data_IF_276994536077
#
_entry.id   IF_276994536077
#
_cell.length_a   1.000
_cell.length_b   1.000
_cell.length_c   1.000
_cell.angle_alpha   90.00
_cell.angle_beta   90.00
_cell.angle_gamma   90.00
#
_symmetry.space_group_name_H-M   'P 1'
#
loop_
_entity.id
_entity.type
_entity.pdbx_description
1 polymer ?
#
# COMPACT_ATOMS: atom_id res chain seq x y z
N UNK A 1 -13.69 -6.03 36.22
CA UNK A 1 -13.34 -5.48 35.54
C UNK A 1 -12.98 -5.18 35.39
N UNK A 2 -13.25 -6.08 35.56
CA UNK A 2 -12.83 -5.14 34.75
C UNK A 2 -12.43 -5.32 34.35
N UNK A 3 -12.42 -5.55 34.31
CA UNK A 3 -12.18 -5.93 33.64
C UNK A 3 -11.71 -5.72 32.58
N UNK A 4 -11.72 -6.51 33.22
CA UNK A 4 -11.57 -6.22 32.32
C UNK A 4 -10.77 -6.63 31.69
N UNK A 5 -11.39 -6.99 31.92
CA UNK A 5 -11.01 -7.48 30.65
C UNK A 5 -10.67 -7.58 30.57
N UNK A 6 -10.49 -8.13 30.11
CA UNK A 6 -10.12 -8.20 29.39
C UNK A 6 -9.76 -8.15 29.01
N UNK A 7 -9.45 -8.36 28.65
CA UNK A 7 -8.85 -8.27 27.77
C UNK A 7 -8.46 -8.48 27.63
N UNK A 8 -8.37 -8.72 27.51
CA UNK A 8 -7.57 -8.57 26.38
C UNK A 8 -7.05 -8.81 25.79
N UNK A 9 -6.72 -9.16 25.40
CA UNK A 9 -6.55 -8.61 24.67
C UNK A 9 -5.59 -8.52 24.57
N UNK A 10 -5.50 -8.47 24.65
CA UNK A 10 -5.21 -8.09 24.29
C UNK A 10 -4.34 -7.28 24.27
N UNK A 11 -4.22 -7.52 24.62
CA UNK A 11 -3.65 -7.35 24.53
C UNK A 11 -2.86 -6.87 24.20
N UNK A 12 -2.72 -6.64 24.55
CA UNK A 12 -1.85 -6.57 23.96
C UNK A 12 -2.70 -5.41 23.47
N UNK A 13 -2.10 -4.57 24.18
CA UNK A 13 -2.28 -4.18 23.53
C UNK A 13 -2.15 -3.28 23.69
N UNK A 14 -2.59 -2.48 24.23
CA UNK A 14 -2.22 -1.15 23.50
C UNK A 14 -2.70 -0.53 22.65
N UNK A 15 -2.30 -0.69 21.79
CA UNK A 15 -2.46 -0.28 19.80
C UNK A 15 -4.01 -0.40 20.22
N UNK A 16 -4.83 0.11 19.32
CA UNK A 16 -6.17 -0.41 18.98
C UNK A 16 -6.13 -0.71 17.18
N UNK A 17 -6.00 -2.08 17.01
CA UNK A 17 -6.01 -2.33 15.30
C UNK A 17 -7.20 -2.55 14.94
N UNK A 18 -7.47 -2.22 13.62
CA UNK A 18 -8.93 -2.57 13.00
C UNK A 18 -8.48 -2.55 11.71
N UNK A 19 -9.05 -3.52 10.39
CA UNK A 19 -8.69 -3.68 9.33
C UNK A 19 -9.58 -2.08 8.99
N UNK A 20 -8.23 -1.09 8.06
CA UNK A 20 -9.30 -0.19 7.18
C UNK A 20 -9.97 -0.48 6.09
N UNK A 21 -9.37 -1.51 5.32
CA UNK A 21 -9.44 -1.74 3.90
C UNK A 21 -9.02 -3.62 4.02
N UNK A 22 -10.21 -4.28 3.06
CA UNK A 22 -9.73 -5.68 3.15
C UNK A 22 -9.65 -5.83 1.13
N UNK A 23 -8.54 -6.53 0.55
CA UNK A 23 -9.20 -6.51 -0.62
C UNK A 23 -9.13 -8.43 -0.83
N UNK A 24 -8.78 -8.93 -1.93
CA UNK A 24 -9.21 -10.44 -2.13
C UNK A 24 -7.37 -10.59 -2.46
N UNK A 25 -7.24 -11.77 -2.25
CA UNK A 25 -5.93 -12.81 -2.33
C UNK A 25 -5.38 -12.47 -0.74
N UNK A 26 -5.84 -12.22 0.47
CA UNK A 26 -5.18 -11.97 1.89
C UNK A 26 -4.70 -10.52 2.00
N UNK A 27 -4.62 -9.84 1.05
CA UNK A 27 -4.46 -8.40 1.09
C UNK A 27 -4.95 -7.54 2.19
N UNK A 28 -4.54 -6.71 3.10
CA UNK A 28 -5.59 -5.85 3.61
C UNK A 28 -4.58 -4.47 4.00
N UNK A 29 -4.87 -3.95 4.60
CA UNK A 29 -4.46 -2.37 5.27
C UNK A 29 -5.25 -2.52 6.41
N UNK A 30 -4.32 -2.38 7.60
CA UNK A 30 -5.04 -2.39 8.84
C UNK A 30 -4.50 -0.85 9.81
N UNK A 31 -5.41 -0.18 10.27
CA UNK A 31 -5.29 0.96 10.64
C UNK A 31 -4.82 0.91 12.82
N UNK A 32 -3.93 1.10 12.52
CA UNK A 32 -3.52 1.45 14.16
C UNK A 32 -3.31 2.47 14.73
N UNK A 33 -3.75 2.54 15.97
CA UNK A 33 -3.89 4.01 16.43
C UNK A 33 -3.19 3.38 18.00
N UNK A 34 -1.84 4.35 17.18
CA UNK A 34 -0.90 4.29 18.49
C UNK A 34 -0.36 5.48 18.72
N UNK A 35 -0.23 6.23 20.03
CA UNK A 35 -0.59 7.96 20.34
C UNK A 35 -1.16 8.72 19.42
N UNK A 36 -1.64 9.97 19.02
CA UNK A 36 -2.18 11.08 18.59
C UNK A 36 -2.11 10.64 17.08
N UNK A 37 -1.86 9.80 16.42
CA UNK A 37 -1.80 9.83 14.94
C UNK A 37 -1.72 8.14 14.97
N UNK A 38 -2.73 7.58 14.01
CA UNK A 38 -2.99 6.40 13.57
C UNK A 38 -1.90 6.53 12.59
N UNK A 39 -1.37 4.93 11.90
CA UNK A 39 -0.67 4.27 11.18
C UNK A 39 -1.46 3.44 10.37
N UNK A 40 -1.24 3.16 8.96
CA UNK A 40 -1.76 2.17 8.14
C UNK A 40 -1.01 1.10 7.17
N UNK A 41 -1.01 0.33 8.61
CA UNK A 41 -0.06 -1.07 7.56
C UNK A 41 -0.60 -1.87 6.34
N UNK A 42 0.10 -2.04 5.45
CA UNK A 42 -0.20 -3.01 4.36
C UNK A 42 0.23 -3.97 4.73
N UNK A 43 -0.61 -5.23 4.60
CA UNK A 43 -0.12 -6.65 4.62
C UNK A 43 -0.81 -7.32 3.84
N UNK A 44 -0.02 -8.60 3.44
CA UNK A 44 -0.09 -9.43 2.92
C UNK A 44 0.49 -10.97 2.34
N UNK A 45 0.21 -11.96 2.08
CA UNK A 45 0.71 -13.05 2.04
C UNK A 45 2.11 -13.11 1.28
N UNK A 46 3.56 -13.44 1.91
CA UNK A 46 4.48 -13.14 1.58
C UNK A 46 4.82 -12.18 1.58
N UNK A 47 4.55 -10.75 2.07
CA UNK A 47 5.24 -9.67 2.45
C UNK A 47 5.47 -9.34 3.92
N UNK A 48 6.95 -8.88 3.88
CA UNK A 48 6.75 -8.48 4.93
C UNK A 48 6.03 -7.34 6.01
N UNK A 49 5.25 -6.29 5.24
CA UNK A 49 4.46 -5.36 5.62
C UNK A 49 5.10 -3.71 5.66
N UNK A 50 4.39 -2.93 5.99
CA UNK A 50 4.71 -1.63 5.59
C UNK A 50 4.04 -1.37 5.99
N UNK A 51 4.41 0.03 6.69
CA UNK A 51 3.36 1.25 7.33
C UNK A 51 3.54 2.85 6.71
N UNK A 52 2.22 3.85 6.79
CA UNK A 52 2.29 4.49 6.22
C UNK A 52 1.86 5.43 7.13
N UNK A 53 2.19 7.06 6.48
CA UNK A 53 0.88 7.95 7.51
C UNK A 53 0.00 8.00 7.47
N UNK A 54 -0.86 7.76 6.29
CA UNK A 54 -1.81 8.36 5.87
C UNK A 54 -2.61 7.09 4.96
N UNK A 55 -3.99 7.15 4.91
CA UNK A 55 -4.62 6.25 3.78
C UNK A 55 -4.44 6.04 2.92
N UNK A 56 -4.31 7.10 2.01
CA UNK A 56 -4.15 7.08 0.79
C UNK A 56 -2.99 6.68 -0.17
N UNK A 57 -1.97 7.09 0.67
CA UNK A 57 -0.72 6.26 0.62
C UNK A 57 -0.96 4.93 0.41
N UNK A 58 -1.41 4.23 1.54
CA UNK A 58 -1.28 3.19 1.83
C UNK A 58 -2.08 2.20 0.70
N UNK A 59 -3.30 2.91 0.52
CA UNK A 59 -4.13 1.95 -0.68
C UNK A 59 -3.54 2.65 -2.06
N UNK A 60 -2.75 3.16 -2.12
CA UNK A 60 -2.11 3.36 -3.37
C UNK A 60 -0.48 2.19 -3.33
N UNK A 61 -0.44 2.25 -2.12
CA UNK A 61 0.97 1.27 -2.59
C UNK A 61 -0.02 -0.74 -2.78
N UNK A 62 -1.32 -0.65 -2.25
CA UNK A 62 -2.19 -1.48 -2.37
C UNK A 62 -2.15 -1.95 -4.19
N UNK A 63 -2.66 -1.18 -4.33
CA UNK A 63 -2.65 -0.99 -6.03
C UNK A 63 -1.37 -1.31 -6.92
N UNK A 64 -0.45 -0.65 -6.31
CA UNK A 64 0.63 -1.15 -6.92
C UNK A 64 1.15 -2.29 -6.53
N UNK A 65 0.87 -3.31 -5.57
CA UNK A 65 0.90 -4.46 -5.16
C UNK A 65 0.36 -5.30 -6.28
N UNK A 66 -1.19 -4.91 -6.41
CA UNK A 66 -2.44 -5.49 -7.34
C UNK A 66 -1.72 -5.09 -8.65
N UNK A 67 -0.83 -3.97 -9.36
CA UNK A 67 -0.70 -3.93 -10.71
C UNK A 67 0.51 -4.84 -11.12
N UNK A 68 1.40 -5.52 -10.09
CA UNK A 68 2.24 -5.84 -10.30
C UNK A 68 2.46 -7.59 -10.15
N UNK A 69 1.32 -7.72 -9.36
CA UNK A 69 1.08 -8.87 -9.32
C UNK A 69 1.69 -9.74 -7.92
N UNK A 70 2.26 -8.61 -7.11
CA UNK A 70 2.64 -9.06 -5.57
C UNK A 70 4.58 -8.77 -6.16
N UNK A 71 4.29 -8.29 -5.14
CA UNK A 71 6.12 -7.56 -4.99
C UNK A 71 6.78 -7.86 -3.44
N UNK A 72 7.80 -8.35 -3.45
CA UNK A 72 8.89 -7.81 -2.14
C UNK A 72 9.29 -6.63 -1.81
N UNK A 73 9.35 -6.53 -0.78
CA UNK A 73 10.51 -4.80 -0.22
C UNK A 73 11.59 -5.08 0.62
N UNK A 74 11.38 -7.01 1.11
CA UNK A 74 12.61 -7.14 1.38
C UNK A 74 13.46 -7.41 0.89
N UNK A 75 14.72 -7.22 1.05
CA UNK A 75 15.79 -7.42 0.49
C UNK A 75 16.29 -6.60 -0.85
N UNK A 76 14.90 -5.44 -1.29
CA UNK A 76 15.62 -4.73 -2.30
C UNK A 76 16.79 -3.74 -1.53
N UNK A 77 17.05 -3.80 -0.77
CA UNK A 77 18.42 -3.14 -0.26
C UNK A 77 18.30 -1.19 -0.65
N UNK A 78 19.54 -1.61 -1.17
CA UNK A 78 19.85 0.04 -1.12
C UNK A 78 19.26 0.81 -2.55
N UNK A 79 18.38 0.46 -3.24
CA UNK A 79 18.23 1.00 -4.55
C UNK A 79 16.67 1.02 -4.08
N UNK A 80 15.99 0.26 -3.35
CA UNK A 80 14.78 0.30 -2.73
C UNK A 80 13.78 0.18 -3.59
N UNK A 81 14.21 -0.36 -5.01
CA UNK A 81 12.92 -0.68 -6.31
C UNK A 81 13.05 -1.75 -6.36
N UNK A 82 11.57 -2.50 -6.18
CA UNK A 82 11.58 -4.23 -6.15
C UNK A 82 11.85 -4.43 -7.96
N UNK A 83 12.55 -5.06 -8.31
CA UNK A 83 12.63 -5.56 -9.67
C UNK A 83 10.68 -5.75 -10.67
N UNK A 84 10.33 -6.14 -10.07
CA UNK A 84 8.87 -5.78 -10.42
C UNK A 84 8.34 -4.85 -10.96
N UNK A 85 8.72 -4.04 -10.04
CA UNK A 85 8.16 -1.90 -10.29
C UNK A 85 9.22 -1.71 -11.69
N UNK A 86 10.02 -2.32 -11.65
CA UNK A 86 11.09 -1.76 -12.66
C UNK A 86 10.70 -2.07 -13.57
N UNK A 87 10.57 -3.64 -14.16
CA UNK A 87 9.97 -4.24 -15.21
C UNK A 87 8.68 -3.79 -15.62
N UNK A 88 7.82 -3.30 -14.88
CA UNK A 88 6.62 -2.35 -14.92
C UNK A 88 6.91 -1.16 -15.90
N UNK A 89 5.65 -0.54 -16.34
CA UNK A 89 5.71 0.66 -17.17
C UNK A 89 5.68 1.85 -16.22
N UNK A 90 6.26 3.30 -17.21
CA UNK A 90 6.48 4.39 -16.23
C UNK A 90 5.60 4.41 -15.01
N UNK A 91 4.22 4.48 -15.96
CA UNK A 91 3.22 4.91 -14.74
C UNK A 91 3.11 3.63 -13.22
N UNK A 92 3.69 2.66 -13.39
CA UNK A 92 3.81 1.80 -12.05
C UNK A 92 4.99 2.46 -11.63
N UNK A 93 6.23 2.60 -12.61
CA UNK A 93 6.74 3.00 -11.60
C UNK A 93 6.90 4.31 -10.78
N UNK A 94 6.19 5.46 -11.53
CA UNK A 94 5.67 6.74 -10.96
C UNK A 94 4.42 6.53 -9.46
N UNK A 95 3.62 5.33 -9.78
CA UNK A 95 3.06 5.30 -8.35
C UNK A 95 3.75 4.81 -7.43
N UNK A 96 4.80 4.14 -7.59
CA UNK A 96 5.15 3.36 -6.49
C UNK A 96 6.59 4.50 -6.03
N UNK A 97 6.92 5.40 -6.68
CA UNK A 97 7.55 6.63 -5.49
C UNK A 97 6.81 7.66 -5.51
N UNK A 98 5.78 7.36 -5.52
CA UNK A 98 4.50 8.31 -4.82
C UNK A 98 4.23 7.59 -3.36
N UNK A 99 4.27 6.67 -3.12
CA UNK A 99 4.02 5.80 -1.99
C UNK A 99 5.53 5.70 -0.97
N UNK A 100 7.00 6.57 -1.68
CA UNK A 100 7.80 6.70 -0.95
C UNK A 100 7.68 8.18 -0.04
N UNK A 101 8.16 7.69 1.31
CA UNK A 101 8.35 8.95 2.34
C UNK A 101 8.89 10.73 1.63
N UNK A 102 9.38 11.48 1.81
CA UNK A 102 9.62 12.41 1.28
C UNK A 102 9.42 12.92 -0.05
N UNK A 103 8.30 11.94 -1.01
CA UNK A 103 8.29 12.07 -2.00
C UNK A 103 7.12 12.66 -2.49
N UNK A 104 6.90 13.58 -3.11
CA UNK A 104 5.43 14.55 -3.54
C UNK A 104 5.19 14.31 -5.67
N UNK A 105 4.18 14.99 -5.43
CA UNK A 105 4.06 15.01 -7.19
C UNK A 105 4.97 15.97 -7.71
N UNK A 106 5.45 17.22 -6.58
CA UNK A 106 6.10 18.13 -7.57
C UNK A 106 7.64 17.25 -7.66
N UNK A 107 7.87 16.50 -6.34
CA UNK A 107 9.40 15.63 -6.92
C UNK A 107 9.35 14.89 -7.94
N UNK A 108 8.03 14.32 -8.45
CA UNK A 108 7.94 13.04 -9.17
C UNK A 108 8.36 13.79 -10.43
N UNK A 109 7.45 14.77 -11.02
CA UNK A 109 6.96 15.68 -11.99
C UNK A 109 8.18 15.94 -12.28
N UNK A 110 9.69 16.82 -11.44
CA UNK A 110 10.56 17.37 -11.73
C UNK A 110 11.30 16.31 -12.50
N UNK A 111 11.72 15.31 -11.45
CA UNK A 111 12.69 14.39 -11.94
C UNK A 111 12.70 13.66 -13.57
N UNK A 112 11.14 13.19 -13.42
CA UNK A 112 10.95 12.84 -14.91
C UNK A 112 10.68 13.84 -16.16
N UNK A 113 10.97 15.64 -15.72
CA UNK A 113 10.43 16.15 -16.80
C UNK A 113 8.83 16.49 -17.31
N UNK A 114 7.71 15.73 -16.42
CA UNK A 114 6.82 16.23 -16.47
C UNK A 114 6.08 17.08 -16.05
N UNK A 115 5.05 16.95 -16.43
CA UNK A 115 3.87 18.05 -15.29
C UNK A 115 3.11 17.63 -14.64
N UNK A 116 2.81 17.74 -13.50
CA UNK A 116 2.11 17.53 -11.98
C UNK A 116 0.43 17.02 -12.71
N UNK A 117 0.11 17.40 -13.75
CA UNK A 117 -1.02 16.97 -14.05
C UNK A 117 -1.46 15.11 -14.86
N UNK A 118 0.07 15.05 -15.07
CA UNK A 118 0.73 13.92 -15.91
C UNK A 118 1.05 12.95 -14.84
N UNK A 119 1.65 13.27 -13.65
CA UNK A 119 2.11 12.13 -12.61
C UNK A 119 0.59 11.83 -12.12
N UNK A 120 -0.16 12.60 -12.01
CA UNK A 120 -1.67 11.99 -11.30
C UNK A 120 -2.16 10.82 -12.17
N UNK A 121 -2.52 11.80 -13.59
CA UNK A 121 -2.94 10.57 -14.97
C UNK A 121 -2.17 8.73 -14.59
N UNK A 122 -1.00 9.16 -14.27
CA UNK A 122 -0.39 8.14 -14.28
C UNK A 122 -0.70 7.05 -12.77
N UNK A 123 -0.85 7.71 -11.90
CA UNK A 123 -1.13 7.21 -10.32
C UNK A 123 -2.25 6.67 -10.73
N UNK A 124 -3.38 7.21 -11.58
CA UNK A 124 -4.63 6.85 -11.98
C UNK A 124 -5.05 6.02 -12.72
N UNK A 125 -3.99 5.45 -13.55
CA UNK A 125 -4.31 4.52 -14.06
C UNK A 125 -3.40 3.49 -13.50
N UNK A 126 -2.74 3.23 -12.58
CA UNK A 126 -2.57 2.06 -12.05
C UNK A 126 -3.49 1.57 -10.67
N UNK A 127 -4.17 3.10 -10.41
CA UNK A 127 -5.35 2.24 -9.12
C UNK A 127 -6.78 1.72 -10.47
N UNK A 128 -6.90 2.33 -11.72
CA UNK A 128 -7.86 1.98 -12.32
C UNK A 128 -7.50 0.43 -12.77
N UNK A 129 -6.16 0.07 -13.44
CA UNK A 129 -5.99 -1.65 -13.43
C UNK A 129 -5.70 -2.08 -12.37
N UNK A 130 -5.08 -1.49 -11.07
CA UNK A 130 -5.64 -2.68 -10.10
C UNK A 130 -6.77 -3.27 -9.79
N UNK A 131 -7.83 -2.20 -9.68
CA UNK A 131 -9.25 -2.04 -9.52
C UNK A 131 -9.94 -3.08 -10.44
N UNK A 132 -9.69 -3.76 -11.97
CA UNK A 132 -9.95 -4.35 -12.34
C UNK A 132 -9.15 -5.37 -12.55
N UNK A 133 -7.74 -5.75 -12.15
CA UNK A 133 -7.35 -6.95 -11.53
C UNK A 133 -8.23 -7.85 -10.71
N UNK A 134 -8.34 -7.00 -9.45
CA UNK A 134 -8.93 -7.49 -8.24
C UNK A 134 -10.24 -7.99 -8.48
N UNK A 135 -11.39 -7.13 -9.40
CA UNK A 135 -12.47 -8.01 -9.69
C UNK A 135 -12.06 -8.59 -11.32
N UNK A 136 -11.35 -9.12 -11.74
CA UNK A 136 -11.13 -10.07 -12.57
C UNK A 136 -11.04 -11.15 -11.71
N UNK A 137 -9.81 -11.08 -10.58
CA UNK A 137 -9.54 -12.37 -9.66
C UNK A 137 -10.95 -12.89 -9.02
N UNK A 138 -12.00 -11.69 -8.40
CA UNK A 138 -12.90 -12.46 -7.71
C UNK A 138 -14.05 -13.16 -8.77
N UNK A 139 -14.07 -12.57 -9.65
CA UNK A 139 -14.93 -13.60 -10.78
C UNK A 139 -14.51 -14.59 -11.04
N UNK A 140 -12.87 -15.03 -10.87
CA UNK A 140 -12.99 -16.51 -11.09
C UNK A 140 -12.86 -17.27 -9.71
N UNK A 141 -13.36 -16.65 -8.75
CA UNK A 141 -13.87 -17.13 -7.71
C UNK A 141 -12.05 -17.22 -6.22
N UNK A 142 -11.11 -16.57 -7.13
CA UNK A 142 -9.68 -16.54 -5.68
C UNK A 142 -10.39 -14.91 -4.95
N UNK A 143 -10.11 -15.84 -3.64
CA UNK A 143 -10.32 -15.03 -2.64
C UNK A 143 -9.43 -15.24 -1.16
#
# INVERSE_FOLDING_TARGET
>A
MSQTNETPSNERTGPTDSVYEEYILGVRIVERTAGTDPVYRFEAPHHEGIEFDDADTATLYADVYFDVNGFQEAGTGERGVPPEIIQAGRDTLVAYFMTQPYVDVEWVASYYGEKPEKVQRYVNRVRKRAKKIREGAAEQGMT
#
